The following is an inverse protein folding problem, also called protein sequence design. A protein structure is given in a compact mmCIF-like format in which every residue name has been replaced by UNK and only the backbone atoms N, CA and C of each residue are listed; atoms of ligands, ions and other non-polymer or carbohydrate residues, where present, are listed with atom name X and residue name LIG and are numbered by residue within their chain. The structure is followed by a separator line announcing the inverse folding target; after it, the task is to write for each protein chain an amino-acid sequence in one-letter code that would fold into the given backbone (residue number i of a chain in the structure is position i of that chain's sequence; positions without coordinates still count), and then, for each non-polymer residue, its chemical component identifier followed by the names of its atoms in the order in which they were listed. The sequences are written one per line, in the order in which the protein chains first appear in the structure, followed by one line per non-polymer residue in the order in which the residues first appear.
data_IF_192087404233
#
_entry.id   IF_192087404233
#
_cell.length_a   1.000
_cell.length_b   1.000
_cell.length_c   1.000
_cell.angle_alpha   90.00
_cell.angle_beta   90.00
_cell.angle_gamma   90.00
#
_symmetry.space_group_name_H-M   'P 1'
#
loop_
_entity.id
_entity.type
_entity.pdbx_description
1 polymer ?
#
# COMPACT_ATOMS: atom_id res chain seq x y z
N UNK A 1 -9.26 10.26 -29.85
CA UNK A 1 -10.32 11.19 -30.16
C UNK A 1 -10.26 12.11 -28.72
N UNK A 2 -9.30 12.12 -28.02
CA UNK A 2 -8.75 13.25 -26.95
C UNK A 2 -7.75 14.37 -27.79
N UNK A 3 -7.18 14.47 -29.15
CA UNK A 3 -6.05 15.14 -29.72
C UNK A 3 -5.10 15.05 -29.11
N UNK A 4 -4.69 14.12 -28.66
CA UNK A 4 -2.88 13.50 -28.46
C UNK A 4 -2.10 13.24 -29.77
N UNK A 5 -0.81 14.36 -29.67
CA UNK A 5 -0.06 14.34 -30.97
C UNK A 5 0.38 12.81 -31.39
N UNK A 6 0.80 12.57 -32.64
CA UNK A 6 0.91 11.00 -32.42
C UNK A 6 2.64 11.21 -31.83
N UNK A 7 3.15 9.73 -31.73
CA UNK A 7 4.10 9.83 -30.64
C UNK A 7 4.15 10.54 -29.43
N UNK A 8 3.07 11.16 -28.80
CA UNK A 8 3.28 12.14 -27.50
C UNK A 8 3.23 10.72 -26.52
N UNK A 9 2.64 9.38 -26.72
CA UNK A 9 2.61 8.37 -25.69
C UNK A 9 2.93 7.43 -26.73
N UNK A 10 3.86 6.95 -25.75
CA UNK A 10 4.71 5.28 -26.46
C UNK A 10 4.79 4.30 -25.70
N UNK A 11 4.15 3.16 -25.90
CA UNK A 11 4.70 1.56 -25.29
C UNK A 11 5.30 1.52 -25.33
N UNK A 12 6.56 0.90 -24.52
CA UNK A 12 7.42 -0.36 -25.23
C UNK A 12 7.31 -1.35 -23.88
N UNK A 13 6.98 -2.91 -23.96
CA UNK A 13 7.14 -4.03 -22.97
C UNK A 13 8.23 -4.47 -23.24
N UNK A 14 8.07 -4.92 -22.23
CA UNK A 14 9.64 -5.98 -21.82
C UNK A 14 10.05 -6.55 -20.22
N UNK A 15 11.10 -7.03 -20.04
CA UNK A 15 11.13 -7.10 -18.95
C UNK A 15 12.44 -6.08 -18.34
N UNK A 16 11.52 -6.10 -16.87
CA UNK A 16 12.28 -4.75 -16.18
C UNK A 16 13.61 -4.95 -16.32
N UNK A 17 14.59 -6.10 -16.35
CA UNK A 17 16.10 -5.69 -16.15
C UNK A 17 16.74 -5.58 -17.74
N UNK A 18 15.46 -5.39 -18.64
CA UNK A 18 16.15 -5.31 -20.09
C UNK A 18 15.97 -3.76 -20.39
N UNK A 19 14.61 -3.86 -20.71
CA UNK A 19 14.03 -2.30 -21.08
C UNK A 19 13.58 -1.64 -20.22
N UNK A 20 13.37 -1.42 -18.81
CA UNK A 20 13.41 -0.34 -17.76
C UNK A 20 14.62 -0.11 -17.61
N UNK A 21 16.40 -1.41 -16.90
CA UNK A 21 17.31 -0.73 -17.49
C UNK A 21 17.54 0.22 -18.44
N UNK A 22 17.44 -0.26 -19.76
CA UNK A 22 17.39 0.44 -21.35
C UNK A 22 17.15 2.07 -21.53
N UNK A 23 15.83 2.46 -20.69
CA UNK A 23 15.12 3.52 -20.53
C UNK A 23 16.05 4.15 -19.30
N UNK A 24 16.18 3.68 -18.21
CA UNK A 24 16.02 4.16 -17.01
C UNK A 24 17.80 5.12 -17.39
N UNK A 25 18.70 4.09 -18.34
CA UNK A 25 20.07 5.04 -18.03
C UNK A 25 19.85 5.47 -20.07
N UNK A 26 18.97 5.76 -20.70
CA UNK A 26 19.08 6.28 -21.57
C UNK A 26 18.90 8.17 -21.89
N UNK A 27 20.10 8.54 -22.39
CA UNK A 27 19.97 9.97 -22.63
C UNK A 27 18.97 10.96 -22.48
N UNK A 28 18.25 10.43 -23.81
CA UNK A 28 17.03 10.94 -24.18
C UNK A 28 16.02 11.18 -23.12
N UNK A 29 15.98 10.33 -21.84
CA UNK A 29 15.33 10.57 -20.74
C UNK A 29 15.50 12.08 -20.03
N UNK A 30 14.60 12.64 -19.84
CA UNK A 30 14.78 13.71 -18.77
C UNK A 30 14.24 14.18 -17.80
N UNK A 31 12.98 12.85 -17.57
CA UNK A 31 12.10 12.53 -16.05
C UNK A 31 11.77 11.07 -16.12
N UNK A 32 11.98 10.26 -14.76
CA UNK A 32 11.95 9.24 -14.58
C UNK A 32 10.55 9.06 -13.47
N UNK A 33 9.49 8.71 -13.84
CA UNK A 33 8.91 8.54 -12.73
C UNK A 33 8.51 6.50 -12.79
N UNK A 34 9.15 6.27 -11.26
CA UNK A 34 8.70 5.09 -11.50
C UNK A 34 8.48 4.31 -10.26
N UNK A 35 7.44 3.47 -10.65
CA UNK A 35 6.73 2.65 -9.42
C UNK A 35 7.00 0.88 -9.51
N UNK A 36 7.28 0.74 -8.36
CA UNK A 36 7.80 -0.93 -8.10
C UNK A 36 8.21 -0.74 -6.43
N UNK A 37 9.42 -2.01 -6.00
CA UNK A 37 9.81 -2.05 -4.96
C UNK A 37 10.91 -1.09 -4.63
N UNK A 38 11.13 -0.92 -3.17
CA UNK A 38 12.06 -0.05 -2.69
C UNK A 38 13.62 -0.29 -3.06
N UNK A 39 13.88 -1.46 -3.31
CA UNK A 39 15.02 -2.15 -4.04
C UNK A 39 15.59 -1.87 -5.48
N UNK A 40 14.64 -1.99 -6.29
CA UNK A 40 14.17 -1.61 -7.35
C UNK A 40 14.52 0.28 -7.44
N UNK A 41 13.45 0.94 -7.12
CA UNK A 41 13.39 2.22 -6.81
C UNK A 41 14.73 2.84 -6.43
N UNK A 42 15.66 2.38 -5.47
CA UNK A 42 16.75 2.52 -5.58
C UNK A 42 18.25 2.68 -6.49
N UNK A 43 17.97 1.31 -7.48
CA UNK A 43 18.63 1.08 -8.33
C UNK A 43 18.49 2.30 -9.68
N UNK A 44 17.08 2.90 -9.91
CA UNK A 44 16.68 3.47 -10.83
C UNK A 44 17.48 4.96 -10.08
N UNK A 45 16.85 5.48 -9.17
CA UNK A 45 17.25 6.73 -8.66
C UNK A 45 19.10 6.24 -8.19
N UNK A 46 20.44 5.69 -8.10
CA UNK A 46 21.50 5.50 -8.85
C UNK A 46 21.69 5.82 -9.99
N UNK A 47 20.80 4.63 -11.53
CA UNK A 47 21.38 5.42 -12.71
C UNK A 47 20.97 7.09 -13.03
N UNK A 48 19.66 7.24 -12.41
CA UNK A 48 19.18 8.59 -12.38
C UNK A 48 20.46 9.82 -12.36
N UNK A 49 20.92 9.49 -11.41
CA UNK A 49 22.10 10.34 -10.52
C UNK A 49 23.18 10.64 -11.11
N UNK A 50 23.62 9.39 -11.96
CA UNK A 50 24.86 9.57 -12.75
C UNK A 50 24.79 10.70 -13.76
N UNK A 51 23.22 11.23 -13.96
CA UNK A 51 23.23 12.14 -15.56
C UNK A 51 21.97 13.07 -14.94
N UNK A 52 21.50 13.39 -13.50
CA UNK A 52 21.23 14.29 -12.62
C UNK A 52 19.57 14.48 -13.29
N UNK A 53 19.45 13.28 -13.54
CA UNK A 53 17.65 13.19 -14.68
C UNK A 53 16.59 12.83 -12.85
N UNK A 54 15.65 13.71 -12.69
CA UNK A 54 14.89 14.02 -11.87
C UNK A 54 14.46 12.47 -11.83
N UNK A 55 13.40 12.10 -10.40
CA UNK A 55 13.34 11.26 -10.56
C UNK A 55 11.97 11.38 -9.49
N UNK A 56 10.61 10.79 -10.09
CA UNK A 56 9.56 10.34 -9.03
C UNK A 56 9.26 8.80 -8.68
N UNK A 57 9.48 8.60 -7.18
CA UNK A 57 9.33 7.34 -6.63
C UNK A 57 8.09 6.70 -6.27
N UNK A 58 7.14 5.83 -6.79
CA UNK A 58 6.19 5.21 -6.17
C UNK A 58 6.40 3.92 -5.22
N UNK A 59 6.71 3.63 -4.39
CA UNK A 59 7.12 2.21 -3.82
C UNK A 59 5.77 1.71 -2.62
N UNK A 60 6.68 0.55 -1.90
CA UNK A 60 6.43 -0.27 -1.23
C UNK A 60 5.65 0.95 -0.04
N UNK A 61 4.59 -0.11 0.54
CA UNK A 61 4.00 0.39 2.03
C UNK A 61 4.04 -0.38 3.11
N UNK A 62 3.83 -0.26 3.99
CA UNK A 62 3.00 -1.04 5.33
C UNK A 62 1.80 -0.06 6.02
N UNK A 63 0.74 -0.03 5.31
CA UNK A 63 -0.51 0.94 5.45
C UNK A 63 -1.10 0.94 6.68
N UNK A 64 -1.19 1.13 7.66
CA UNK A 64 -2.07 0.94 9.09
C UNK A 64 -3.57 1.64 8.56
N UNK A 65 -4.74 1.09 9.10
CA UNK A 65 -5.86 1.27 9.62
C UNK A 65 -5.56 1.54 11.34
N UNK A 66 -6.10 3.13 11.54
CA UNK A 66 -6.25 3.16 12.92
C UNK A 66 -7.65 3.21 12.98
N UNK A 67 -7.90 2.38 14.18
CA UNK A 67 -9.37 2.08 14.53
C UNK A 67 -10.04 2.45 16.07
N UNK A 68 -10.17 3.77 16.24
CA UNK A 68 -10.57 4.28 17.64
C UNK A 68 -11.55 3.39 18.39
N UNK A 69 -12.13 3.53 19.82
CA UNK A 69 -13.38 3.05 20.05
C UNK A 69 -14.39 3.09 20.10
N UNK A 70 -14.76 4.73 19.56
CA UNK A 70 -15.95 5.64 19.06
C UNK A 70 -15.73 5.68 17.15
N UNK A 71 -15.31 4.75 16.79
CA UNK A 71 -15.75 4.76 15.15
C UNK A 71 -16.57 3.87 15.10
N UNK A 72 -17.09 4.31 13.71
CA UNK A 72 -18.42 3.51 13.16
C UNK A 72 -18.17 2.28 12.46
N UNK A 73 -17.93 1.56 13.46
CA UNK A 73 -17.20 -0.74 13.42
C UNK A 73 -18.34 -1.01 12.16
N UNK A 74 -19.78 -0.47 12.03
CA UNK A 74 -20.29 -1.08 10.76
C UNK A 74 -20.08 -0.77 9.08
N UNK A 75 -19.26 0.61 9.23
CA UNK A 75 -18.65 0.99 8.44
C UNK A 75 -17.26 0.83 8.11
N UNK A 76 -16.71 0.75 8.96
CA UNK A 76 -14.99 0.14 8.66
C UNK A 76 -14.77 -0.95 8.62
N UNK A 77 -15.44 -1.82 8.99
CA UNK A 77 -14.94 -3.36 8.72
C UNK A 77 -14.98 -3.86 7.39
N UNK A 78 -16.14 -3.39 6.26
CA UNK A 78 -15.76 -3.93 4.91
C UNK A 78 -15.16 -2.81 4.47
N UNK A 79 -14.67 -1.80 4.75
CA UNK A 79 -13.33 -1.37 4.22
C UNK A 79 -11.84 -1.44 4.17
N UNK A 80 -11.47 -1.87 5.95
CA UNK A 80 -10.76 -2.74 6.72
C UNK A 80 -10.21 -3.68 5.60
N UNK A 81 -11.10 -4.85 5.63
CA UNK A 81 -11.01 -6.12 4.64
C UNK A 81 -10.98 -5.32 3.51
N UNK A 82 -11.35 -4.75 2.53
CA UNK A 82 -11.43 -4.61 0.92
C UNK A 82 -10.09 -4.05 1.27
N UNK A 83 -9.57 -3.20 2.05
CA UNK A 83 -7.95 -2.91 1.83
C UNK A 83 -7.26 -3.62 2.13
N UNK A 84 -7.38 -4.56 2.39
CA UNK A 84 -6.13 -5.90 2.34
C UNK A 84 -6.48 -7.64 1.43
N UNK A 85 -7.90 -6.92 0.97
CA UNK A 85 -7.61 -8.72 0.11
C UNK A 85 -7.81 -8.31 -1.22
N UNK A 86 -7.98 -6.46 -1.60
CA UNK A 86 -8.03 -6.13 -3.18
C UNK A 86 -6.92 -6.43 -3.53
N UNK A 87 -6.77 -6.88 -5.05
CA UNK A 87 -6.03 -7.63 -5.55
C UNK A 87 -5.11 -8.91 -4.85
N UNK A 88 -5.65 -9.40 -4.28
CA UNK A 88 -5.36 -10.28 -3.24
C UNK A 88 -3.86 -9.80 -2.44
N UNK A 89 -4.01 -8.48 -2.02
CA UNK A 89 -3.06 -7.65 -1.04
C UNK A 89 -2.16 -7.31 -1.88
N UNK A 90 -2.01 -7.39 -3.31
CA UNK A 90 -0.93 -7.01 -4.46
C UNK A 90 -1.31 -5.73 -4.76
N UNK A 91 -1.01 -4.70 -3.70
CA UNK A 91 -1.18 -3.04 -3.99
C UNK A 91 -0.12 -2.41 -2.68
N UNK A 92 0.40 -1.40 -3.10
CA UNK A 92 1.63 -1.00 -2.90
C UNK A 92 0.78 -0.10 -1.47
N UNK A 93 -0.82 0.41 -1.27
CA UNK A 93 -1.69 0.54 -0.69
C UNK A 93 -2.54 -0.33 0.48
N UNK A 94 -1.82 -1.30 0.63
CA UNK A 94 -2.56 -2.37 1.13
C UNK A 94 -2.98 -2.08 2.28
N UNK A 95 -4.29 -2.08 3.15
CA UNK A 95 -3.94 -1.82 4.60
C UNK A 95 -3.73 -2.80 5.39
N UNK A 96 -2.24 -3.41 5.01
CA UNK A 96 -1.75 -4.29 5.78
C UNK A 96 -1.92 -4.89 7.84
N UNK A 97 -1.85 -3.23 8.14
CA UNK A 97 -1.79 -2.85 9.13
C UNK A 97 -3.10 -3.15 9.98
N UNK A 98 -3.97 -3.40 11.10
CA UNK A 98 -5.21 -2.85 11.58
C UNK A 98 -4.89 -2.26 13.26
N UNK A 99 -4.68 -1.16 13.41
CA UNK A 99 -3.88 -0.79 14.99
C UNK A 99 -5.46 -0.10 15.54
N UNK A 100 -5.76 -1.04 16.51
CA UNK A 100 -7.05 -1.03 17.03
C UNK A 100 -6.88 -0.84 18.41
N UNK A 101 -8.07 0.55 19.11
CA UNK A 101 -7.86 0.99 20.37
C UNK A 101 -7.75 -0.68 21.19
N UNK A 102 -7.27 -0.80 22.41
CA UNK A 102 -7.65 -1.73 23.69
C UNK A 102 -9.10 -1.90 24.42
N UNK A 103 -10.16 -0.58 24.08
CA UNK A 103 -11.18 -0.98 24.62
C UNK A 103 -11.88 -1.79 23.94
N UNK A 104 -11.92 -1.61 22.52
CA UNK A 104 -12.89 -2.23 21.15
C UNK A 104 -11.53 -3.42 20.94
N UNK A 105 -10.61 -4.27 21.32
CA UNK A 105 -9.63 -5.00 20.76
C UNK A 105 -10.36 -6.30 20.37
N UNK A 106 -10.91 -7.18 21.28
CA UNK A 106 -11.49 -8.41 21.16
C UNK A 106 -12.33 -8.52 20.55
N UNK A 107 -13.46 -7.47 20.51
CA UNK A 107 -15.18 -7.36 19.65
C UNK A 107 -14.89 -7.13 18.26
N UNK A 108 -13.69 -6.29 18.12
CA UNK A 108 -13.66 -6.01 16.94
C UNK A 108 -12.33 -7.02 15.84
N UNK A 109 -11.86 -7.62 16.57
CA UNK A 109 -11.14 -8.88 16.19
C UNK A 109 -11.70 -9.94 15.91
N UNK A 110 -13.53 -10.32 16.67
CA UNK A 110 -13.72 -11.22 16.78
C UNK A 110 -14.54 -11.26 15.41
N UNK A 111 -15.26 -9.87 15.28
CA UNK A 111 -16.07 -9.49 13.87
C UNK A 111 -15.24 -9.33 12.76
N UNK A 112 -14.01 -9.10 12.45
CA UNK A 112 -13.18 -9.31 11.79
C UNK A 112 -12.64 -10.63 11.28
N UNK A 113 -12.73 -11.30 12.52
CA UNK A 113 -12.49 -13.27 11.81
C UNK A 113 -13.49 -13.55 11.51
N UNK A 114 -14.75 -13.05 11.89
CA UNK A 114 -15.87 -13.93 10.89
C UNK A 114 -15.68 -13.50 9.76
N UNK A 115 -15.38 -12.01 9.03
CA UNK A 115 -15.62 -11.71 8.22
C UNK A 115 -14.67 -12.20 7.30
N UNK A 116 -12.87 -12.60 7.91
CA UNK A 116 -12.33 -12.81 7.08
C UNK A 116 -12.67 -15.04 6.59
N UNK A 117 -13.18 -15.45 7.63
CA UNK A 117 -13.85 -16.76 7.42
C UNK A 117 -14.73 -17.18 6.07
N UNK A 118 -15.75 -15.81 5.95
CA UNK A 118 -16.58 -16.28 4.63
C UNK A 118 -15.72 -15.65 3.30
N UNK A 119 -14.64 -15.31 3.53
CA UNK A 119 -13.68 -14.80 2.03
C UNK A 119 -13.39 -16.12 1.51
N UNK A 120 -13.89 -16.17 0.34
CA UNK A 120 -13.50 -16.91 -0.71
C UNK A 120 -12.61 -16.42 -1.72
N UNK A 121 -11.73 -17.68 -2.19
CA UNK A 121 -10.49 -17.33 -2.98
C UNK A 121 -10.62 -18.64 -4.53
N UNK A 122 -10.26 -18.26 -5.33
CA UNK A 122 -9.60 -18.74 -6.66
C UNK A 122 -10.10 -18.10 -8.22
N UNK A 123 -10.44 -18.56 -9.03
CA UNK A 123 -10.15 -18.13 -10.38
C UNK A 123 -11.22 -16.99 -10.65
N UNK A 124 -10.64 -15.49 -10.90
CA UNK A 124 -11.11 -14.42 -11.75
C UNK A 124 -12.52 -15.01 -12.28
N UNK A 125 -12.40 -16.08 -12.98
CA UNK A 125 -13.76 -16.28 -13.68
C UNK A 125 -15.19 -16.93 -12.80
N UNK A 126 -14.71 -17.10 -11.47
CA UNK A 126 -15.92 -17.52 -10.61
C UNK A 126 -16.11 -16.34 -10.01
N UNK A 127 -15.55 -14.75 -10.05
CA UNK A 127 -16.10 -13.57 -9.20
C UNK A 127 -16.45 -13.65 -7.70
N UNK A 128 -15.23 -14.53 -7.14
CA UNK A 128 -15.21 -14.30 -5.77
C UNK A 128 -14.29 -13.27 -5.14
N UNK A 129 -14.33 -13.22 -3.36
CA UNK A 129 -13.75 -12.67 -3.10
C UNK A 129 -12.45 -11.88 -3.46
N UNK A 130 -11.33 -13.03 -3.93
CA UNK A 130 -9.87 -13.17 -3.39
C UNK A 130 -9.68 -13.26 -5.03
N UNK A 131 -8.73 -12.84 -5.49
CA UNK A 131 -8.31 -14.09 -6.99
C UNK A 131 -7.00 -14.46 -6.67
N UNK A 132 -6.18 -15.07 -7.56
CA UNK A 132 -4.70 -15.65 -7.34
C UNK A 132 -3.70 -14.51 -7.25
N UNK A 133 -2.43 -15.05 -6.87
CA UNK A 133 -1.63 -13.80 -7.07
C UNK A 133 -0.60 -14.43 -8.09
N UNK A 134 0.12 -13.21 -8.56
CA UNK A 134 0.32 -13.30 -9.63
C UNK A 134 1.42 -14.46 -10.08
N UNK A 135 2.45 -14.96 -9.59
CA UNK A 135 3.30 -16.28 -9.20
C UNK A 135 3.72 -17.21 -8.60
N UNK A 136 4.39 -18.17 -8.50
CA UNK A 136 4.77 -18.62 -7.52
C UNK A 136 5.69 -18.14 -6.56
N UNK A 137 6.82 -17.56 -7.03
CA UNK A 137 7.51 -16.86 -5.83
C UNK A 137 6.96 -15.88 -4.97
N UNK A 138 6.07 -15.27 -5.51
CA UNK A 138 5.00 -14.31 -4.76
C UNK A 138 4.18 -15.33 -3.76
N UNK A 139 3.75 -16.40 -3.56
CA UNK A 139 3.30 -16.91 -3.10
C UNK A 139 4.07 -17.85 -1.79
N UNK A 140 5.64 -18.18 -2.78
CA UNK A 140 6.13 -18.87 -1.42
C UNK A 140 6.89 -17.60 -0.39
N UNK A 141 7.00 -16.09 -1.10
CA UNK A 141 6.93 -15.10 0.00
C UNK A 141 5.96 -14.52 1.10
N UNK A 142 4.46 -14.87 1.00
CA UNK A 142 3.64 -14.89 1.53
C UNK A 142 4.12 -16.21 2.92
N UNK A 143 4.08 -17.68 2.00
CA UNK A 143 4.25 -18.53 3.18
C UNK A 143 5.45 -18.50 4.31
N UNK A 144 6.47 -17.35 3.06
CA UNK A 144 7.57 -17.48 4.20
C UNK A 144 7.38 -16.66 5.40
N UNK A 145 6.32 -15.52 5.27
CA UNK A 145 6.35 -15.27 6.64
C UNK A 145 5.04 -15.56 7.30
N UNK A 146 3.94 -16.21 7.06
CA UNK A 146 2.95 -16.96 7.58
C UNK A 146 4.10 -18.13 8.42
N UNK A 147 4.52 -18.87 7.86
CA UNK A 147 5.54 -19.56 8.71
C UNK A 147 6.75 -18.84 9.44
N UNK A 148 6.58 -18.21 9.54
CA UNK A 148 7.57 -17.00 10.43
C UNK A 148 6.88 -16.84 11.73
N UNK A 149 5.12 -16.04 11.40
CA UNK A 149 4.46 -15.82 12.27
C UNK A 149 4.21 -17.15 13.20
N UNK A 150 4.34 -18.45 12.46
CA UNK A 150 3.79 -19.81 13.22
C UNK A 150 5.22 -20.01 14.63
N UNK A 151 6.25 -20.03 13.76
CA UNK A 151 7.52 -20.35 14.30
C UNK A 151 7.59 -18.95 15.50
N UNK A 152 7.11 -17.66 15.62
CA UNK A 152 7.68 -16.50 16.33
C UNK A 152 6.17 -16.71 17.51
N UNK A 153 5.37 -17.57 17.36
CA UNK A 153 3.77 -18.12 17.86
C UNK A 153 2.84 -16.77 18.13
N UNK A 154 2.92 -16.43 17.15
CA UNK A 154 2.20 -15.17 16.43
C UNK A 154 0.48 -15.74 16.54
N UNK A 155 -0.72 -15.70 16.92
CA UNK A 155 -1.71 -16.40 17.05
C UNK A 155 -2.30 -15.68 15.69
N UNK A 156 -2.98 -16.71 14.66
CA UNK A 156 -3.95 -16.38 13.68
C UNK A 156 -5.32 -16.45 14.16
N UNK A 157 -6.07 -15.62 13.91
CA UNK A 157 -7.62 -15.41 14.11
C UNK A 157 -8.64 -16.21 13.32
N UNK A 158 -7.85 -15.98 12.04
CA UNK A 158 -8.86 -16.62 11.12
C UNK A 158 -8.04 -16.72 9.61
N UNK A 159 -8.68 -17.25 8.65
CA UNK A 159 -8.48 -17.53 7.77
C UNK A 159 -9.50 -18.19 6.60
N UNK A 160 -9.37 -16.96 5.35
CA UNK A 160 -10.30 -17.60 4.49
C UNK A 160 -10.08 -18.74 3.81
N UNK A 161 -11.06 -19.34 2.87
CA UNK A 161 -11.03 -20.35 1.73
C UNK A 161 -10.76 -20.20 0.61
N UNK A 162 -9.69 -21.35 0.01
CA UNK A 162 -9.37 -21.38 -1.49
C UNK A 162 -10.48 -22.28 -1.65
N UNK A 163 -11.36 -21.87 -2.88
CA UNK A 163 -13.01 -22.88 -3.11
C UNK A 163 -11.85 -24.27 -3.77
N UNK A 164 -12.40 -25.51 -3.59
CA UNK A 164 -12.29 -26.83 -3.77
C UNK A 164 -12.37 -26.83 -5.24
N UNK A 165 -12.75 -25.79 -6.33
CA UNK A 165 -12.38 -26.20 -7.32
C UNK A 165 -11.59 -25.29 -8.41
N UNK A 166 -10.54 -24.27 -7.61
CA UNK A 166 -9.67 -23.83 -7.86
C UNK A 166 -8.76 -24.59 -8.18
N UNK A 167 -8.34 -24.37 -9.72
CA UNK A 167 -6.68 -25.35 -10.17
C UNK A 167 -5.57 -25.26 -9.77
N UNK A 168 -5.62 -26.69 -9.05
CA UNK A 168 -4.25 -27.13 -8.43
C UNK A 168 -2.64 -26.28 -8.66
N UNK A 169 -2.62 -25.85 -10.44
CA UNK A 169 -1.82 -24.91 -10.92
C UNK A 169 -1.58 -23.51 -10.64
N UNK A 170 -3.04 -22.73 -10.18
CA UNK A 170 -3.33 -21.36 -9.51
C UNK A 170 -2.38 -21.02 -8.46
N UNK A 171 -1.77 -19.86 -7.92
CA UNK A 171 -1.14 -19.07 -7.08
C UNK A 171 -1.94 -18.71 -5.85
N UNK A 172 -2.90 -19.78 -5.82
CA UNK A 172 -4.11 -19.02 -4.52
C UNK A 172 -3.67 -19.00 -3.33
N UNK A 173 -4.23 -17.98 -2.37
CA UNK A 173 -3.22 -17.77 -1.45
C UNK A 173 -4.64 -17.59 -0.41
N UNK A 174 -5.15 -17.89 0.40
CA UNK A 174 -6.13 -17.85 1.64
C UNK A 174 -6.18 -16.54 2.40
N UNK A 175 -6.82 -15.26 2.49
CA UNK A 175 -6.52 -14.25 3.19
C UNK A 175 -6.52 -14.72 4.73
N UNK A 176 -5.42 -14.23 5.27
CA UNK A 176 -5.16 -14.33 6.83
C UNK A 176 -5.11 -13.25 7.65
N UNK A 177 -5.71 -13.43 8.91
CA UNK A 177 -6.19 -12.25 9.70
C UNK A 177 -4.91 -12.78 10.69
N UNK A 178 -3.91 -12.13 11.11
CA UNK A 178 -2.89 -12.26 12.43
C UNK A 178 -3.27 -11.26 13.95
N UNK A 179 -3.25 -11.55 14.77
CA UNK A 179 -3.20 -11.11 16.05
C UNK A 179 -2.14 -11.01 17.19
N UNK A 180 -1.79 -9.53 17.85
CA UNK A 180 -0.70 -9.36 18.95
C UNK A 180 0.63 -9.55 18.09
N UNK A 181 0.86 -8.75 16.71
CA UNK A 181 1.92 -9.07 16.13
C UNK A 181 2.61 -7.92 16.77
N UNK A 182 4.55 -8.20 17.36
CA UNK A 182 5.30 -7.73 17.64
C UNK A 182 5.17 -6.59 16.75
N UNK A 183 5.48 -5.06 17.18
CA UNK A 183 5.65 -3.84 16.53
C UNK A 183 7.22 -4.83 15.49
N UNK A 184 8.11 -4.85 16.36
CA UNK A 184 9.37 -4.81 15.58
C UNK A 184 9.61 -6.17 14.63
N UNK A 185 8.52 -7.20 14.76
CA UNK A 185 8.59 -8.43 13.89
C UNK A 185 8.41 -8.04 12.61
N UNK A 186 8.97 -9.00 11.67
CA UNK A 186 9.26 -8.68 10.24
C UNK A 186 7.24 -8.30 9.54
N UNK A 187 6.92 -9.15 10.10
CA UNK A 187 5.20 -9.21 9.64
C UNK A 187 4.83 -7.40 9.59
N UNK A 188 5.24 -7.03 10.94
CA UNK A 188 4.57 -5.48 11.27
C UNK A 188 5.05 -4.44 10.22
N UNK A 189 6.74 -5.19 10.22
CA UNK A 189 7.89 -4.52 9.42
C UNK A 189 8.06 -4.00 8.26
N UNK A 190 7.69 -4.98 7.18
CA UNK A 190 8.13 -5.43 6.11
C UNK A 190 6.39 -5.59 4.64
N UNK A 191 6.88 -4.97 3.60
CA UNK A 191 5.62 -5.45 3.10
C UNK A 191 5.34 -6.65 2.69
N UNK A 192 3.96 -7.43 2.83
CA UNK A 192 4.03 -8.93 2.68
C UNK A 192 3.69 -9.05 0.71
N UNK A 193 2.80 -8.09 0.69
CA UNK A 193 2.44 -8.37 -0.48
C UNK A 193 1.81 -9.31 -1.34
N UNK A 194 1.07 -9.48 -0.33
CA UNK A 194 -0.57 -10.45 -0.37
C UNK A 194 -1.20 -10.05 1.03
N UNK A 195 -2.26 -11.18 0.71
CA UNK A 195 -3.70 -10.79 1.43
C UNK A 195 -3.59 -11.07 3.11
N UNK A 196 -2.48 -10.74 4.03
CA UNK A 196 -2.53 -10.47 5.54
C UNK A 196 -2.52 -9.61 5.96
N UNK A 197 -3.58 -9.40 7.10
CA UNK A 197 -3.62 -8.63 8.24
C UNK A 197 -2.81 -8.67 9.28
N UNK A 198 -2.36 -7.56 10.05
CA UNK A 198 -1.34 -7.30 11.17
C UNK A 198 -2.17 -7.04 11.81
N UNK A 199 -2.82 -7.35 13.45
CA UNK A 199 -3.45 -6.71 14.29
C UNK A 199 -2.90 -6.46 15.08
N UNK A 200 -3.00 -4.87 15.67
CA UNK A 200 -1.88 -4.46 16.99
C UNK A 200 -2.88 -3.78 17.96
N UNK A 201 -2.87 -4.47 19.05
CA UNK A 201 -3.50 -2.63 20.12
C UNK A 201 -2.75 -1.80 20.16
N UNK A 202 -3.43 -0.69 20.60
CA UNK A 202 -3.15 0.51 21.22
C UNK A 202 -3.95 1.14 22.31
N UNK A 203 -3.27 1.87 23.46
CA UNK A 203 -3.82 2.10 24.86
C UNK A 203 -4.47 3.55 24.09
N UNK A 204 -4.11 4.76 23.81
CA UNK A 204 -4.03 5.63 23.48
C UNK A 204 -3.44 6.48 21.89
N UNK A 205 -4.24 7.89 21.85
CA UNK A 205 -3.76 8.60 20.67
C UNK A 205 -2.22 8.91 20.55
N UNK A 206 -1.70 8.86 21.35
CA UNK A 206 0.13 8.83 20.98
C UNK A 206 0.64 7.48 21.03
N UNK A 207 -0.03 6.59 21.90
CA UNK A 207 0.65 5.03 21.34
C UNK A 207 0.01 4.78 19.62
N UNK A 208 -1.22 5.04 18.89
CA UNK A 208 -1.61 4.85 18.26
C UNK A 208 -0.37 5.66 16.96
N UNK A 209 0.06 6.50 17.00
CA UNK A 209 0.81 7.69 15.83
C UNK A 209 2.25 6.80 16.27
N UNK A 210 2.59 6.60 17.53
CA UNK A 210 3.78 5.53 17.56
C UNK A 210 3.99 4.02 16.84
N UNK A 211 2.77 3.82 16.71
CA UNK A 211 2.32 2.98 16.23
C UNK A 211 2.30 2.49 14.54
N UNK A 212 1.39 4.10 14.34
CA UNK A 212 1.38 3.91 12.58
C UNK A 212 2.67 4.61 12.05
N UNK A 213 3.77 5.07 12.79
CA UNK A 213 4.79 5.93 12.33
C UNK A 213 5.78 4.78 12.42
N UNK A 214 5.96 3.48 13.35
CA UNK A 214 6.95 2.54 13.18
C UNK A 214 7.78 1.94 12.20
N UNK A 215 7.33 2.03 11.12
CA UNK A 215 7.71 1.27 9.99
C UNK A 215 8.46 2.14 9.09
N UNK A 216 9.57 1.77 8.48
CA UNK A 216 10.38 2.57 7.45
C UNK A 216 9.49 3.59 6.08
N UNK A 217 7.97 2.69 5.93
CA UNK A 217 7.11 3.33 5.31
C UNK A 217 5.80 4.62 5.31
N UNK A 218 5.78 5.00 5.02
CA UNK A 218 4.67 6.43 4.80
C UNK A 218 4.21 6.54 3.25
N UNK A 219 2.93 5.62 2.86
CA UNK A 219 2.12 5.30 1.61
C UNK A 219 0.91 6.02 1.68
N UNK A 220 0.20 5.51 2.44
CA UNK A 220 -1.27 5.63 2.92
C UNK A 220 -1.49 5.26 4.51
N UNK A 221 -2.43 6.15 5.02
CA UNK A 221 -3.32 5.54 6.35
C UNK A 221 -4.50 5.69 6.28
N UNK A 222 -5.20 4.82 7.13
CA UNK A 222 -6.94 5.22 7.61
C UNK A 222 -7.05 5.37 9.19
N UNK A 223 -8.02 6.47 9.33
CA UNK A 223 -8.37 7.00 10.92
C UNK A 223 -9.50 6.84 10.82
N UNK A 224 -10.30 5.86 11.53
CA UNK A 224 -11.66 5.86 12.01
C UNK A 224 -12.16 6.31 13.69
N UNK A 225 -12.94 7.25 13.46
CA UNK A 225 -13.52 7.64 14.98
C UNK A 225 -14.58 9.05 14.92
N UNK A 226 -15.33 9.32 15.34
CA UNK A 226 -16.07 10.25 15.28
C UNK A 226 -15.67 11.75 15.68
N UNK A 227 -14.83 12.10 16.69
CA UNK A 227 -14.40 13.04 17.31
C UNK A 227 -13.24 13.81 16.06
N UNK A 228 -13.23 15.15 15.69
CA UNK A 228 -13.56 15.55 14.37
C UNK A 228 -12.45 16.38 15.05
N UNK A 229 -12.04 16.75 16.17
CA UNK A 229 -10.88 17.05 16.62
C UNK A 229 -9.65 16.24 16.55
N UNK A 230 -9.87 15.15 17.29
CA UNK A 230 -8.53 13.63 16.64
C UNK A 230 -8.37 13.43 15.40
N UNK A 231 -9.63 13.71 14.38
CA UNK A 231 -9.68 13.30 12.87
C UNK A 231 -8.13 14.03 12.73
N UNK A 232 -8.19 15.30 13.18
CA UNK A 232 -6.99 16.79 12.46
C UNK A 232 -5.65 16.35 13.32
N UNK A 233 -5.76 16.23 14.60
CA UNK A 233 -4.64 15.88 15.10
C UNK A 233 -3.85 14.83 14.67
N UNK A 234 -4.26 13.33 14.76
CA UNK A 234 -4.29 12.37 14.05
C UNK A 234 -3.46 12.69 12.32
N UNK A 235 -4.77 13.10 11.43
CA UNK A 235 -3.94 13.75 10.37
C UNK A 235 -2.74 14.42 10.63
N UNK A 236 -2.53 15.37 11.32
CA UNK A 236 -0.97 15.94 10.86
C UNK A 236 -0.30 14.99 11.97
N UNK A 237 -0.10 14.15 12.54
CA UNK A 237 0.71 13.61 13.30
C UNK A 237 1.47 12.55 12.41
N UNK A 238 0.33 11.29 11.68
CA UNK A 238 0.70 10.15 10.84
C UNK A 238 1.97 11.09 10.03
N UNK A 239 2.31 9.85 9.54
CA UNK A 239 3.61 10.16 8.55
C UNK A 239 3.11 9.21 7.49
N UNK A 240 2.36 9.87 6.68
CA UNK A 240 1.92 9.27 5.56
C UNK A 240 1.50 10.64 4.14
N UNK A 241 1.71 10.03 3.13
CA UNK A 241 1.59 10.82 1.69
C UNK A 241 0.37 11.12 1.69
N UNK A 242 -0.78 9.75 2.25
CA UNK A 242 -2.11 10.17 1.68
C UNK A 242 -2.72 9.56 3.45
N UNK A 243 -3.44 10.85 3.85
CA UNK A 243 -4.15 10.04 5.45
C UNK A 243 -6.05 10.03 4.89
N UNK A 244 -6.53 9.08 4.83
CA UNK A 244 -7.92 9.14 4.96
C UNK A 244 -8.65 8.92 6.12
N UNK A 245 -9.77 10.09 6.22
CA UNK A 245 -10.65 9.93 7.24
C UNK A 245 -11.81 9.47 7.51
N UNK A 246 -12.26 8.25 8.05
CA UNK A 246 -13.87 7.32 8.17
C UNK A 246 -13.58 6.49 6.44
N UNK A 247 -12.70 6.34 5.94
CA UNK A 247 -12.24 5.98 4.77
C UNK A 247 -11.23 5.26 4.39
N UNK A 248 -10.57 4.98 3.08
CA UNK A 248 -9.80 4.28 2.78
C UNK A 248 -9.62 3.64 1.42
N UNK A 249 -8.18 3.92 0.73
CA UNK A 249 -8.08 4.02 -0.65
C UNK A 249 -8.62 4.71 -1.68
N UNK A 250 -7.92 4.54 -2.87
CA UNK A 250 -7.75 5.23 -4.34
C UNK A 250 -9.39 5.86 -4.80
N UNK A 251 -10.49 6.14 -3.85
CA UNK A 251 -11.44 6.43 -4.50
C UNK A 251 -11.87 7.74 -4.82
N UNK A 252 -10.73 8.82 -4.32
CA UNK A 252 -10.42 10.02 -4.98
C UNK A 252 -9.58 9.49 -6.79
N UNK A 253 -10.04 10.05 -7.47
CA UNK A 253 -9.65 9.78 -9.06
C UNK A 253 -8.41 10.17 -9.26
N UNK A 254 -7.98 11.06 -10.39
CA UNK A 254 -6.97 11.27 -10.70
C UNK A 254 -6.46 12.95 -9.97
N UNK A 255 -7.91 13.85 -9.53
CA UNK A 255 -7.48 15.26 -8.80
C UNK A 255 -7.06 15.09 -7.86
N UNK A 256 -7.06 13.28 -7.22
CA UNK A 256 -5.82 13.86 -5.51
C UNK A 256 -4.59 13.46 -6.16
N UNK A 257 -3.87 14.36 -5.23
CA UNK A 257 -2.22 14.01 -5.25
C UNK A 257 -1.95 12.47 -4.65
N UNK A 258 -1.16 11.97 -5.52
CA UNK A 258 -0.58 10.21 -4.85
C UNK A 258 0.93 10.02 -4.46
N UNK A 259 1.16 9.83 -3.37
CA UNK A 259 2.73 9.46 -3.21
C UNK A 259 3.20 9.59 -1.55
N UNK A 260 4.36 8.68 -1.61
CA UNK A 260 4.57 8.76 -0.16
C UNK A 260 5.69 9.31 0.35
N UNK A 261 5.95 9.05 1.42
CA UNK A 261 7.07 9.80 1.86
C UNK A 261 7.61 8.25 3.05
N UNK A 262 9.44 8.95 3.19
CA UNK A 262 10.18 8.22 3.76
C UNK A 262 10.35 7.23 2.63
N UNK A 263 10.43 5.37 3.13
CA UNK A 263 10.97 4.48 2.11
C UNK A 263 9.87 3.87 0.76
N UNK A 264 8.96 4.92 1.19
CA UNK A 264 7.74 4.59 0.09
C UNK A 264 7.81 5.46 -1.00
N UNK A 265 8.69 6.35 -1.11
CA UNK A 265 9.44 7.06 -2.45
C UNK A 265 8.90 8.45 -2.29
N UNK A 266 9.15 9.33 -2.90
CA UNK A 266 9.08 10.86 -2.89
C UNK A 266 8.33 11.36 -4.42
N UNK A 267 8.01 12.77 -4.35
CA UNK A 267 7.19 13.03 -5.68
C UNK A 267 5.77 13.07 -5.36
N UNK A 268 5.02 12.77 -6.39
CA UNK A 268 3.64 13.11 -6.68
C UNK A 268 3.36 12.57 -7.77
N UNK A 269 2.40 11.55 -7.76
CA UNK A 269 1.71 11.24 -9.31
C UNK A 269 -0.08 11.64 -8.79
N UNK A 270 -0.45 11.78 -10.01
CA UNK A 270 -1.89 12.56 -10.12
C UNK A 270 -2.41 13.59 -9.23
N UNK A 271 -3.52 14.44 -9.55
CA UNK A 271 -3.59 15.33 -8.93
C UNK A 271 -2.49 16.89 -9.51
N UNK A 272 -2.83 18.03 -9.12
CA UNK A 272 -1.90 19.05 -10.17
C UNK A 272 -0.73 19.02 -10.01
N UNK A 273 -0.36 18.58 -8.48
CA UNK A 273 1.03 18.08 -7.94
C UNK A 273 2.13 17.71 -9.37
N UNK A 274 1.39 16.51 -9.98
CA UNK A 274 2.48 15.53 -10.43
C UNK A 274 2.56 16.52 -11.78
N UNK A 275 1.69 17.57 -12.24
CA UNK A 275 2.34 18.10 -13.71
C UNK A 275 3.80 18.87 -12.88
N UNK A 276 3.99 19.52 -11.93
CA UNK A 276 5.52 19.77 -11.48
C UNK A 276 6.97 19.09 -11.91
N UNK A 277 6.47 17.41 -11.81
CA UNK A 277 7.23 16.82 -12.01
C UNK A 277 7.79 16.79 -13.29
N UNK A 278 6.38 16.83 -14.15
CA UNK A 278 6.85 16.78 -15.22
C UNK A 278 7.06 17.91 -16.30
N UNK A 279 7.52 19.03 -15.60
CA UNK A 279 7.56 20.46 -16.08
C UNK A 279 9.19 21.05 -15.88
N UNK A 280 9.36 21.94 -16.35
CA UNK A 280 10.52 22.72 -15.56
C UNK A 280 10.33 24.38 -15.79
N UNK A 281 10.77 24.58 -14.26
CA UNK A 281 10.45 26.33 -14.15
C UNK A 281 11.82 26.84 -14.93
N UNK A 282 11.34 28.18 -15.93
CA UNK A 282 12.67 28.68 -16.31
C UNK A 282 12.09 30.31 -16.28
N UNK A 283 13.13 31.18 -15.82
CA UNK A 283 13.47 32.39 -15.41
C UNK A 283 13.32 33.19 -16.54
N UNK A 284 12.43 33.95 -17.36
CA UNK A 284 12.93 35.10 -18.27
C UNK A 284 13.38 36.63 -17.85
N UNK A 285 13.93 37.22 -17.66
CA UNK A 285 14.43 38.69 -16.75
C UNK A 285 14.60 39.31 -18.49
N UNK A 286 14.15 40.47 -18.66
CA UNK A 286 14.50 41.18 -19.65
C UNK A 286 14.78 42.45 -19.17
N UNK A 287 15.91 43.13 -19.57
CA UNK A 287 16.39 44.75 -19.55
C UNK A 287 16.22 45.17 -20.73
N UNK A 288 15.19 46.29 -20.79
CA UNK A 288 15.12 47.26 -21.80
C UNK A 288 16.04 48.31 -21.39
N UNK A 289 17.18 48.37 -22.42
CA UNK A 289 18.05 49.90 -22.36
C UNK A 289 17.29 51.30 -22.39
#
# INVERSE_FOLDING_TARGET
EVGFPSGALNIVTGYGHEVGDALARHPGIDHISFTGSPKIGTLIQQVAAERHCPVTLELGGKSPQIIFADADLDAAIPVVINAIVQNAGQTCSAGSRVLIDSLIYEPLLERLGKAFEALRVGPAAMDLDVGPLIRQTQQQRVWDFLSDAQVAGIPMVAQGVVVDEAPETGYYQAPTLLRDVPVGHRLAQEEIFGPVLCAMAFQDEDHAVELANATQFGLVAGIWTRDGARQFRMAKRVRSGQVFINNYGAAGGVELPFGGVKSSGYGREKGFEALYGFTTLKTVAIKYG
#
